data_IF_743273669452
#
_entry.id   IF_743273669452
#
_cell.length_a   1.000
_cell.length_b   1.000
_cell.length_c   1.000
_cell.angle_alpha   90.00
_cell.angle_beta   90.00
_cell.angle_gamma   90.00
#
_symmetry.space_group_name_H-M   'P 1'
#
loop_
_entity.id
_entity.type
_entity.pdbx_description
1 polymer ?
#
# COMPACT_ATOMS: atom_id res chain seq x y z
N UNK A 1 -12.67 -25.67 -14.60
CA UNK A 1 -13.07 -24.96 -14.12
C UNK A 1 -12.59 -23.70 -12.93
N UNK A 2 -12.11 -24.11 -11.86
CA UNK A 2 -11.25 -23.69 -10.54
C UNK A 2 -10.11 -22.87 -11.64
N UNK A 3 -9.32 -23.59 -11.81
CA UNK A 3 -7.96 -22.91 -12.28
C UNK A 3 -8.07 -21.98 -13.42
N UNK A 4 -8.72 -21.67 -14.12
CA UNK A 4 -9.55 -21.16 -15.00
C UNK A 4 -9.75 -19.49 -14.68
N UNK A 5 -10.96 -20.12 -13.92
CA UNK A 5 -11.17 -18.24 -13.20
C UNK A 5 -10.15 -18.38 -12.26
N UNK A 6 -9.51 -18.38 -11.53
CA UNK A 6 -8.13 -18.28 -10.69
C UNK A 6 -7.33 -17.52 -11.77
N UNK A 7 -7.07 -17.76 -12.84
CA UNK A 7 -6.09 -17.50 -13.86
C UNK A 7 -6.67 -15.83 -13.82
N UNK A 8 -7.84 -16.23 -14.32
CA UNK A 8 -8.82 -14.36 -14.93
C UNK A 8 -8.50 -13.39 -13.73
N UNK A 9 -9.17 -13.92 -12.52
CA UNK A 9 -9.03 -13.46 -11.51
C UNK A 9 -7.72 -12.88 -11.03
N UNK A 10 -6.65 -13.27 -11.26
CA UNK A 10 -5.41 -12.95 -11.22
C UNK A 10 -4.89 -12.04 -11.93
N UNK A 11 -5.25 -12.14 -13.14
CA UNK A 11 -4.92 -11.24 -14.59
C UNK A 11 -5.76 -9.97 -14.17
N UNK A 12 -7.00 -10.20 -13.93
CA UNK A 12 -7.96 -8.69 -13.20
C UNK A 12 -7.19 -7.87 -12.29
N UNK A 13 -6.81 -8.79 -11.24
CA UNK A 13 -6.06 -8.49 -10.42
C UNK A 13 -4.50 -7.22 -10.34
N UNK A 14 -3.99 -8.22 -11.30
CA UNK A 14 -2.78 -6.96 -11.70
C UNK A 14 -3.18 -5.98 -12.81
N UNK A 15 -4.15 -6.50 -13.58
CA UNK A 15 -4.59 -5.20 -14.54
C UNK A 15 -4.92 -4.20 -13.50
N UNK A 16 -6.02 -4.06 -12.62
CA UNK A 16 -6.79 -3.54 -11.63
C UNK A 16 -5.51 -2.89 -10.73
N UNK A 17 -4.52 -3.29 -10.51
CA UNK A 17 -3.73 -3.11 -9.20
C UNK A 17 -2.41 -1.83 -10.16
N UNK A 18 -2.11 -2.17 -11.52
CA UNK A 18 -1.99 -0.83 -12.24
C UNK A 18 -2.67 0.16 -12.53
N UNK A 19 -3.73 -0.22 -13.40
CA UNK A 19 -4.59 0.80 -13.83
C UNK A 19 -4.84 1.76 -12.24
N UNK A 20 -5.90 1.15 -11.76
CA UNK A 20 -6.67 1.47 -10.64
C UNK A 20 -5.31 2.40 -9.71
N UNK A 21 -4.88 1.91 -9.17
CA UNK A 21 -3.80 2.01 -8.30
C UNK A 21 -2.64 3.44 -8.96
N UNK A 22 -2.12 3.31 -10.25
CA UNK A 22 -1.64 4.85 -10.65
C UNK A 22 -2.78 6.04 -10.71
N UNK A 23 -3.62 5.56 -11.08
CA UNK A 23 -4.92 6.68 -10.99
C UNK A 23 -5.27 6.95 -9.64
N UNK A 24 -5.37 6.39 -8.62
CA UNK A 24 -5.28 6.54 -7.16
C UNK A 24 -3.96 7.57 -6.63
N UNK A 25 -3.29 7.03 -6.64
CA UNK A 25 -1.52 7.46 -6.88
C UNK A 25 -1.22 9.50 -7.63
N UNK A 26 -1.98 9.28 -8.71
CA UNK A 26 -2.62 10.57 -9.43
C UNK A 26 -3.39 11.67 -8.30
N UNK A 27 -4.49 10.75 -7.99
CA UNK A 27 -5.58 11.54 -7.16
C UNK A 27 -4.94 12.42 -5.89
N UNK A 28 -4.15 11.49 -5.84
CA UNK A 28 -3.28 12.21 -4.13
C UNK A 28 -2.08 12.63 -3.90
N UNK A 29 -1.45 12.85 -4.95
CA UNK A 29 -0.15 13.60 -5.24
C UNK A 29 0.91 12.65 -4.69
N UNK A 30 1.18 10.80 -4.78
CA UNK A 30 1.67 10.35 -3.88
C UNK A 30 3.25 10.53 -4.76
N UNK A 31 4.30 10.92 -4.15
CA UNK A 31 5.12 11.44 -4.35
C UNK A 31 6.66 10.37 -3.75
N UNK A 32 7.55 9.41 -3.85
CA UNK A 32 8.64 8.65 -3.40
C UNK A 32 9.95 10.09 -2.99
N UNK A 33 9.33 11.24 -3.54
CA UNK A 33 10.35 11.93 -3.38
C UNK A 33 10.25 13.01 -1.41
N UNK A 34 9.11 12.37 -1.26
CA UNK A 34 8.48 13.08 0.03
C UNK A 34 9.10 12.20 1.15
N UNK A 35 9.73 12.41 1.98
CA UNK A 35 10.83 11.88 3.48
C UNK A 35 9.36 11.55 4.33
N UNK A 36 8.76 10.83 5.12
CA UNK A 36 7.61 10.45 6.04
C UNK A 36 8.41 11.17 7.32
N UNK A 37 6.97 11.34 8.09
CA UNK A 37 7.38 12.42 9.44
C UNK A 37 8.45 11.56 10.19
N UNK A 38 8.29 10.67 10.39
CA UNK A 38 9.05 9.53 11.13
C UNK A 38 10.35 9.46 11.00
N UNK A 39 10.74 9.99 9.74
CA UNK A 39 11.98 10.47 9.66
C UNK A 39 12.52 11.59 9.29
N UNK A 40 11.15 13.11 9.27
CA UNK A 40 12.08 13.99 9.07
C UNK A 40 11.88 14.96 10.40
N UNK A 41 10.66 14.33 11.41
CA UNK A 41 10.65 15.28 12.41
C UNK A 41 11.00 14.02 14.04
N UNK A 42 11.80 13.24 13.59
CA UNK A 42 12.61 11.87 14.46
C UNK A 42 12.69 12.78 15.89
N UNK A 43 12.01 11.86 16.61
CA UNK A 43 12.21 12.87 17.91
C UNK A 43 12.34 11.40 19.39
N UNK A 44 12.22 10.11 19.02
CA UNK A 44 12.42 8.69 19.51
C UNK A 44 11.57 8.87 20.50
N UNK A 45 9.58 9.55 20.67
CA UNK A 45 8.77 8.98 21.23
C UNK A 45 7.43 9.20 20.05
N UNK A 46 7.17 9.72 19.81
CA UNK A 46 5.88 10.30 19.04
C UNK A 46 6.33 10.02 17.57
N UNK A 47 7.55 10.81 16.88
CA UNK A 47 8.05 9.64 15.60
C UNK A 47 9.10 9.11 15.09
N UNK A 48 8.94 8.14 14.80
CA UNK A 48 9.55 6.96 15.33
C UNK A 48 8.84 5.52 14.22
N UNK A 49 10.28 5.19 13.41
CA UNK A 49 10.46 4.58 12.15
C UNK A 49 9.31 3.26 12.80
N UNK A 50 8.79 2.96 12.03
CA UNK A 50 8.01 1.44 12.77
C UNK A 50 8.23 0.28 12.21
N UNK A 51 8.64 -1.12 12.12
CA UNK A 51 8.88 -1.98 11.78
C UNK A 51 8.10 -2.04 10.13
N UNK A 52 8.54 -2.71 9.15
CA UNK A 52 7.69 -2.96 7.91
C UNK A 52 6.53 -3.58 8.46
N UNK A 53 7.06 -5.01 9.20
CA UNK A 53 5.51 -5.69 9.77
C UNK A 53 4.13 -5.50 10.60
N UNK A 54 4.74 -4.42 11.13
CA UNK A 54 3.47 -3.70 11.97
C UNK A 54 3.04 -3.10 11.05
N UNK A 55 3.53 -2.07 9.93
CA UNK A 55 2.47 -1.65 9.11
C UNK A 55 2.15 -2.35 8.10
N UNK A 56 2.54 -3.43 7.48
CA UNK A 56 1.92 -4.55 6.79
C UNK A 56 0.56 -5.21 7.54
N UNK A 57 0.96 -5.10 8.69
CA UNK A 57 -0.13 -5.77 10.12
C UNK A 57 -1.71 -4.45 9.82
N UNK A 58 -1.26 -3.39 10.48
CA UNK A 58 -2.22 -2.44 10.26
C UNK A 58 -2.84 -1.95 8.68
N UNK A 59 -2.10 -2.09 8.14
CA UNK A 59 -2.45 -1.37 6.44
C UNK A 59 -3.37 -2.93 6.28
N UNK A 60 -3.23 -4.11 6.36
CA UNK A 60 -3.88 -5.47 5.99
C UNK A 60 -4.98 -5.61 6.92
N UNK A 61 -5.20 -5.24 8.11
CA UNK A 61 -6.10 -5.02 8.91
C UNK A 61 -7.23 -3.87 8.55
N UNK A 62 -6.93 -3.01 7.94
CA UNK A 62 -7.93 -1.66 7.42
C UNK A 62 -8.12 -2.25 6.10
N UNK A 63 -7.89 -3.11 5.58
CA UNK A 63 -8.51 -3.47 4.15
C UNK A 63 -9.03 -4.91 4.58
N UNK A 64 -8.96 -5.12 5.36
CA UNK A 64 -9.71 -6.88 5.66
C UNK A 64 -10.95 -6.78 6.12
N UNK A 65 -11.15 -5.78 7.05
CA UNK A 65 -11.90 -5.44 8.05
C UNK A 65 -11.96 -5.95 9.36
#
# INVERSE_FOLDING_TARGET
MLAILFLVSAVLFVAAYFTYGNFQARVYGLSNENKPPSEVYFDGVDYVPAHPSVLLGHHFASIAG
#
